data_IF_093238448365
#
_entry.id   IF_093238448365
#
_cell.length_a   1.000
_cell.length_b   1.000
_cell.length_c   1.000
_cell.angle_alpha   90.00
_cell.angle_beta   90.00
_cell.angle_gamma   90.00
#
_symmetry.space_group_name_H-M   'P 1'
#
loop_
_entity.id
_entity.type
_entity.pdbx_description
1 polymer ?
#
# COMPACT_ATOMS: atom_id res chain seq x y z
N UNK A 1 7.51 -1.41 -8.56
CA UNK A 1 8.82 -2.48 -9.05
C UNK A 1 7.56 -3.77 -9.03
N UNK A 2 7.58 -4.64 -9.64
CA UNK A 2 6.97 -6.29 -9.18
C UNK A 2 7.66 -6.90 -8.60
N UNK A 3 6.90 -7.83 -7.75
CA UNK A 3 8.07 -9.05 -7.33
C UNK A 3 8.59 -8.30 -5.82
N UNK A 4 8.44 -7.15 -5.51
CA UNK A 4 9.66 -6.98 -4.26
C UNK A 4 8.94 -6.71 -3.53
N UNK A 5 9.83 -6.63 -2.25
CA UNK A 5 9.00 -6.21 -0.75
C UNK A 5 9.64 -4.67 -0.80
N UNK A 6 9.04 -3.96 -0.74
CA UNK A 6 9.13 -2.75 0.52
C UNK A 6 8.23 -2.22 1.72
N UNK A 7 9.19 -1.13 2.30
CA UNK A 7 8.54 -0.87 3.42
C UNK A 7 7.49 0.56 3.18
N UNK A 8 6.09 0.61 3.42
CA UNK A 8 5.20 1.96 3.17
C UNK A 8 4.94 2.29 4.48
N UNK A 9 4.68 3.78 4.68
CA UNK A 9 3.75 4.32 5.54
C UNK A 9 2.32 4.08 4.76
N UNK A 10 0.72 4.33 6.17
CA UNK A 10 -0.32 3.58 5.90
C UNK A 10 -0.78 5.46 6.22
N UNK A 11 -0.99 5.77 5.19
CA UNK A 11 -1.56 7.62 5.49
C UNK A 11 -3.09 7.63 5.37
N UNK A 12 -4.02 6.35 4.58
CA UNK A 12 -5.99 6.25 4.87
C UNK A 12 -6.01 5.12 4.24
N UNK A 13 -7.02 5.19 4.10
CA UNK A 13 -7.91 3.89 3.05
C UNK A 13 -8.13 4.65 2.08
N UNK A 14 -8.07 3.09 1.37
CA UNK A 14 -8.19 3.11 -0.43
C UNK A 14 -9.43 4.00 -0.63
N UNK A 15 -9.43 5.62 -1.48
CA UNK A 15 -10.92 5.44 -1.64
C UNK A 15 -11.72 5.02 -2.60
N UNK A 16 -11.25 3.90 -3.55
CA UNK A 16 -12.07 3.16 -4.13
C UNK A 16 -12.64 2.08 -3.27
N UNK A 17 -12.42 1.66 -1.85
CA UNK A 17 -12.82 0.18 -1.14
C UNK A 17 -12.09 0.72 0.56
N UNK A 18 -13.18 0.32 0.78
CA UNK A 18 -13.75 0.36 2.87
C UNK A 18 -12.57 -0.79 3.20
N UNK A 19 -12.13 -1.75 2.40
CA UNK A 19 -11.06 -2.78 2.88
C UNK A 19 -9.56 -3.29 2.42
N UNK A 20 -9.10 -1.59 1.43
CA UNK A 20 -7.98 -1.38 1.15
C UNK A 20 -7.36 -0.14 1.64
N UNK A 21 -6.10 0.20 2.17
CA UNK A 21 -5.53 1.25 2.72
C UNK A 21 -4.70 1.47 1.65
N UNK A 22 -4.54 3.08 1.70
CA UNK A 22 -3.67 3.47 0.75
C UNK A 22 -2.41 3.61 1.39
N UNK A 23 -1.10 3.40 1.37
CA UNK A 23 0.33 4.07 1.60
C UNK A 23 0.81 4.39 0.66
N UNK A 24 1.96 5.34 1.13
CA UNK A 24 3.02 5.48 0.12
C UNK A 24 4.70 4.84 0.86
N UNK A 25 5.65 4.49 -0.48
CA UNK A 25 6.93 4.11 -0.07
C UNK A 25 7.69 5.67 0.07
N UNK A 26 8.96 5.15 0.54
CA UNK A 26 10.14 6.23 0.76
C UNK A 26 9.97 7.10 -0.27
N UNK A 27 10.15 6.50 -1.39
CA UNK A 27 9.78 7.34 -2.94
C UNK A 27 8.52 8.02 -3.34
N UNK A 28 8.04 8.74 -2.64
CA UNK A 28 6.40 9.15 -2.67
C UNK A 28 5.63 8.09 -3.53
N UNK A 29 5.81 6.80 -4.03
CA UNK A 29 4.94 5.74 -4.84
C UNK A 29 3.68 5.41 -4.11
N UNK A 30 2.35 5.69 -4.88
CA UNK A 30 1.43 5.31 -4.28
C UNK A 30 1.47 3.80 -4.20
N UNK A 31 0.36 3.05 -2.74
CA UNK A 31 0.87 1.87 -3.01
C UNK A 31 -1.41 1.72 -1.86
N UNK A 32 -1.48 0.46 -2.35
CA UNK A 32 -2.73 0.17 -2.02
C UNK A 32 -2.99 -1.80 -2.12
N UNK A 33 -3.31 -2.10 -0.70
CA UNK A 33 -3.44 -2.87 -0.54
C UNK A 33 -4.36 -3.47 0.91
N UNK A 34 -5.06 -4.48 0.76
CA UNK A 34 -5.87 -4.62 1.85
C UNK A 34 -5.34 -4.91 3.46
N UNK A 35 -6.11 -4.37 4.12
CA UNK A 35 -5.97 -3.77 5.91
C UNK A 35 -7.16 -3.44 6.51
N UNK A 36 -6.61 -3.13 7.79
CA UNK A 36 -7.86 -2.57 8.54
C UNK A 36 -7.10 -0.67 8.99
N UNK A 37 -8.56 0.01 8.89
CA UNK A 37 -7.96 1.45 9.08
C UNK A 37 -7.44 1.85 10.27
N UNK A 38 -7.10 0.74 11.21
CA UNK A 38 -6.64 1.24 12.69
C UNK A 38 -5.37 1.26 12.72
N UNK A 39 -4.83 1.11 11.39
CA UNK A 39 -3.22 1.07 11.23
C UNK A 39 -2.83 2.47 10.43
N UNK A 40 -3.63 3.16 9.89
CA UNK A 40 -2.79 4.47 9.61
C UNK A 40 -2.27 4.85 10.45
N UNK A 41 -0.84 5.35 10.14
CA UNK A 41 0.22 6.31 10.79
C UNK A 41 1.39 5.20 11.30
N UNK A 42 1.24 3.90 10.65
CA UNK A 42 2.21 2.87 10.91
C UNK A 42 2.88 1.82 9.62
N UNK A 43 3.85 1.95 9.27
CA UNK A 43 4.35 1.05 8.56
C UNK A 43 4.22 -0.37 8.45
N UNK A 44 4.28 -1.01 6.73
CA UNK A 44 3.97 -2.32 6.56
C UNK A 44 5.10 -2.96 5.59
N UNK A 45 5.58 -3.73 5.37
CA UNK A 45 6.39 -4.50 4.26
C UNK A 45 5.21 -5.06 3.34
N UNK A 46 5.27 -4.17 2.24
CA UNK A 46 4.15 -4.83 1.10
C UNK A 46 5.07 -5.19 -0.10
N UNK A 47 4.49 -6.81 -0.04
CA UNK A 47 5.04 -7.02 -1.71
C UNK A 47 4.55 -6.68 -2.86
N UNK A 48 4.75 -5.62 -4.07
CA UNK A 48 3.94 -5.19 -4.80
C UNK A 48 3.74 -6.63 -5.87
N UNK A 49 2.56 -6.48 -6.11
CA UNK A 49 1.80 -7.67 -7.17
C UNK A 49 1.29 -6.92 -8.70
N UNK A 50 0.76 -5.82 -8.96
CA UNK A 50 0.90 -5.66 -10.03
C UNK A 50 0.89 -3.70 -9.76
N UNK A 51 0.75 -2.95 -10.50
CA UNK A 51 0.55 -1.42 -11.40
C UNK A 51 -0.73 -1.13 -11.75
N UNK A 52 -1.83 -0.29 -11.47
CA UNK A 52 -3.00 0.27 -12.06
C UNK A 52 -2.51 1.75 -12.09
N UNK A 53 -2.51 2.24 -13.75
CA UNK A 53 -2.07 3.85 -13.79
C UNK A 53 -1.17 3.96 -13.00
N UNK A 54 -0.42 4.34 -11.98
CA UNK A 54 0.58 4.80 -10.68
C UNK A 54 0.56 4.31 -9.82
N UNK A 55 -0.78 3.37 -9.58
CA UNK A 55 -0.71 3.03 -8.10
C UNK A 55 -0.14 1.53 -7.79
N UNK A 56 0.56 1.27 -7.10
CA UNK A 56 1.32 -0.14 -6.56
C UNK A 56 0.40 -0.67 -6.13
N UNK A 57 -0.56 -1.94 -6.53
CA UNK A 57 -1.12 -2.92 -5.86
C UNK A 57 -0.15 -3.84 -4.87
N UNK A 58 -0.50 -4.22 -3.79
CA UNK A 58 0.30 -4.94 -3.21
C UNK A 58 -0.62 -6.54 -2.31
N UNK A 59 0.12 -7.01 -1.27
CA UNK A 59 -0.11 -8.20 -0.42
C UNK A 59 0.96 -7.61 0.88
N UNK A 60 0.59 -7.50 2.12
CA UNK A 60 1.32 -7.28 2.96
C UNK A 60 2.02 -9.06 3.51
N UNK A 61 3.60 -8.90 3.78
CA UNK A 61 4.08 -10.07 4.23
C UNK A 61 4.59 -10.21 5.68
#
# INVERSE_FOLDING_TARGET
RIGHVDEVLIEDRSKRSTRELLARTSRDEMVVFPGSATRIGQFAQVRFISVVGNTLRGEEV
#
